data_IF_937539980667
#
_entry.id   IF_937539980667
#
_cell.length_a   1.000
_cell.length_b   1.000
_cell.length_c   1.000
_cell.angle_alpha   90.00
_cell.angle_beta   90.00
_cell.angle_gamma   90.00
#
_symmetry.space_group_name_H-M   'P 1'
#
loop_
_entity.id
_entity.type
_entity.pdbx_description
1 polymer ?
#
# COMPACT_ATOMS: atom_id res chain seq x y z
N UNK A 1 -7.97 -6.34 9.43
CA UNK A 1 -6.55 -5.09 10.26
C UNK A 1 -7.50 -3.99 10.22
N UNK A 2 -7.09 -3.17 11.31
CA UNK A 2 -7.48 -1.23 11.25
C UNK A 2 -6.67 -0.33 10.21
N UNK A 3 -7.41 0.54 9.89
CA UNK A 3 -7.25 1.12 8.38
C UNK A 3 -6.03 1.87 8.87
N UNK A 4 -5.58 2.23 10.62
CA UNK A 4 -4.49 2.55 10.80
C UNK A 4 -3.24 1.72 10.93
N UNK A 5 -3.23 0.71 10.93
CA UNK A 5 -2.17 -0.39 10.46
C UNK A 5 -0.75 -0.17 9.38
N UNK A 6 -0.09 0.03 9.72
CA UNK A 6 1.00 0.35 8.67
C UNK A 6 1.84 -0.36 8.16
N UNK A 7 1.35 -0.82 6.97
CA UNK A 7 1.97 -1.69 5.82
C UNK A 7 3.39 -1.54 5.71
N UNK A 8 3.67 -0.34 5.01
CA UNK A 8 5.03 0.51 4.67
C UNK A 8 5.75 1.27 5.48
N UNK A 9 6.38 1.35 6.23
CA UNK A 9 7.16 2.56 7.15
C UNK A 9 7.60 3.06 6.38
N UNK A 10 8.60 2.84 4.74
CA UNK A 10 9.58 3.63 4.53
C UNK A 10 8.74 4.32 3.52
N UNK A 11 7.27 4.45 3.54
CA UNK A 11 6.45 5.41 2.43
C UNK A 11 5.38 5.89 3.30
N UNK A 12 5.17 5.32 4.34
CA UNK A 12 4.44 5.70 5.65
C UNK A 12 2.93 5.29 4.90
N UNK A 13 2.41 4.01 4.23
CA UNK A 13 1.47 3.51 3.62
C UNK A 13 0.95 2.16 4.63
N UNK A 14 -0.52 2.35 5.16
CA UNK A 14 -1.35 2.24 5.95
C UNK A 14 -2.26 1.03 5.11
N UNK A 15 -3.19 0.11 5.56
CA UNK A 15 -4.02 -1.37 5.34
C UNK A 15 -5.05 -0.23 5.05
N UNK A 16 -5.47 1.41 5.22
CA UNK A 16 -6.22 1.84 4.63
C UNK A 16 -6.71 2.41 3.16
N UNK A 17 -5.14 2.88 3.17
CA UNK A 17 -4.68 2.61 1.41
C UNK A 17 -4.52 1.69 0.65
N UNK A 18 -4.23 0.48 1.06
CA UNK A 18 -4.68 -0.47 0.62
C UNK A 18 -5.69 -0.89 0.16
N UNK A 19 -6.39 -0.95 1.35
CA UNK A 19 -7.84 -1.54 1.03
C UNK A 19 -8.92 -0.32 0.04
N UNK A 20 -8.40 0.74 -0.21
CA UNK A 20 -8.81 2.00 -0.59
C UNK A 20 -8.88 1.85 -2.10
N UNK A 21 -7.60 1.48 -2.33
CA UNK A 21 -6.71 0.81 -3.76
C UNK A 21 -7.85 -0.27 -3.94
N UNK A 22 -7.84 -1.32 -3.36
CA UNK A 22 -9.28 -2.54 -3.53
C UNK A 22 -10.08 -1.98 -3.97
N UNK A 23 -10.88 -1.15 -3.53
CA UNK A 23 -11.62 -0.56 -3.84
C UNK A 23 -11.92 0.37 -5.19
N UNK A 24 -10.89 0.42 -5.44
CA UNK A 24 -11.01 1.47 -6.95
C UNK A 24 -10.54 0.74 -7.72
N UNK A 25 -10.38 -1.25 -7.49
CA UNK A 25 -10.67 -2.50 -8.51
C UNK A 25 -8.94 -2.17 -8.70
N UNK A 26 -7.91 -1.67 -8.25
CA UNK A 26 -6.82 -2.05 -8.37
C UNK A 26 -6.40 -3.55 -7.81
N UNK A 27 -5.73 -4.59 -8.37
CA UNK A 27 -6.23 -5.97 -7.82
C UNK A 27 -5.20 -6.76 -7.93
N UNK A 28 -3.80 -6.25 -8.66
CA UNK A 28 -2.76 -7.02 -8.94
C UNK A 28 -1.70 -5.89 -7.78
N UNK A 29 -0.71 -6.88 -7.66
CA UNK A 29 0.74 -6.17 -6.40
C UNK A 29 1.15 -4.92 -6.95
N UNK A 30 1.49 -5.27 -8.50
CA UNK A 30 2.08 -4.22 -8.97
C UNK A 30 1.56 -2.89 -9.50
N UNK A 31 -0.05 -3.05 -9.36
CA UNK A 31 -1.16 -1.90 -9.40
C UNK A 31 -1.20 -1.22 -7.73
N UNK A 32 -1.20 -1.71 -7.37
CA UNK A 32 -1.29 -1.57 -5.37
C UNK A 32 0.28 -0.81 -5.29
N UNK A 33 1.17 -1.52 -5.59
CA UNK A 33 2.48 -1.23 -5.12
C UNK A 33 2.75 0.13 -6.35
N UNK A 34 2.05 0.69 -7.06
CA UNK A 34 2.07 2.01 -8.32
C UNK A 34 1.07 2.59 -7.62
N UNK A 35 0.44 2.63 -7.30
CA UNK A 35 -0.81 3.77 -6.60
C UNK A 35 -0.14 3.74 -4.87
N UNK A 36 0.49 2.96 -4.35
CA UNK A 36 0.09 3.38 -3.27
C UNK A 36 1.78 3.41 -2.79
N UNK A 37 2.91 3.44 -3.35
CA UNK A 37 4.21 3.27 -3.31
C UNK A 37 4.74 2.53 -2.18
N UNK A 38 3.71 1.79 -1.80
CA UNK A 38 4.44 -0.01 -0.77
C UNK A 38 5.46 -0.20 -1.40
N UNK A 39 6.19 -0.19 -0.16
CA UNK A 39 7.29 -1.42 -1.07
C UNK A 39 8.73 -0.98 -2.10
N UNK A 40 7.92 0.71 -2.27
CA UNK A 40 9.08 1.53 -3.57
C UNK A 40 10.34 2.13 -2.62
N UNK A 41 10.29 2.55 -0.97
CA UNK A 41 11.42 3.27 -0.41
C UNK A 41 12.10 2.27 0.02
N UNK A 42 13.11 3.43 0.60
CA UNK A 42 14.82 3.01 0.72
C UNK A 42 15.07 1.70 1.13
N UNK A 43 14.10 1.12 1.73
CA UNK A 43 14.15 -0.72 2.34
C UNK A 43 13.77 -2.16 1.26
N UNK A 44 13.49 -1.50 -0.37
CA UNK A 44 13.10 -1.88 -1.87
C UNK A 44 11.97 -3.19 -1.34
N UNK A 45 11.01 -3.12 -0.58
CA UNK A 45 10.40 -4.16 -0.22
C UNK A 45 10.01 -5.15 0.60
#
# INVERSE_FOLDING_TARGET
MKDETIICRCEDVTWGEIRQALEKGYTTLDEIKRVTRAGMGRCQG
#
